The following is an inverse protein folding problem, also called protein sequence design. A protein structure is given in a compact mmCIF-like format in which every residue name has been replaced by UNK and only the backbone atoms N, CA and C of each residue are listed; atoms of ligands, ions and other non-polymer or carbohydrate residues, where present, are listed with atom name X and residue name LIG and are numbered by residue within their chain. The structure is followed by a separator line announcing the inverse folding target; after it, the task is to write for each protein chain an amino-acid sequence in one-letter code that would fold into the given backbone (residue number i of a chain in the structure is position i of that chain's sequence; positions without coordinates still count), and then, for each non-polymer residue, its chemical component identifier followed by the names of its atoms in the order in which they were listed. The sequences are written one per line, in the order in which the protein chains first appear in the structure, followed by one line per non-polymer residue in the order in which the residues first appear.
data_IF_813461592895
#
_entry.id   IF_813461592895
#
_cell.length_a   1.000
_cell.length_b   1.000
_cell.length_c   1.000
_cell.angle_alpha   90.00
_cell.angle_beta   90.00
_cell.angle_gamma   90.00
#
_symmetry.space_group_name_H-M   'P 1'
#
loop_
_entity.id
_entity.type
_entity.pdbx_description
1 polymer ?
#
# COMPACT_ATOMS: atom_id res chain seq x y z
N UNK A 1 -15.18 10.07 -5.16
CA UNK A 1 -14.77 9.56 -3.89
C UNK A 1 -13.21 9.81 -3.84
N UNK A 2 -13.22 9.97 -2.42
CA UNK A 2 -12.08 10.93 -1.76
C UNK A 2 -10.59 9.95 -1.77
N UNK A 3 -9.79 11.10 -2.40
CA UNK A 3 -8.27 10.84 -2.29
C UNK A 3 -7.65 9.46 -1.09
N UNK A 4 -7.90 9.80 0.23
CA UNK A 4 -8.37 9.27 0.92
C UNK A 4 -9.11 7.68 1.24
N UNK A 5 -10.04 7.88 0.46
CA UNK A 5 -10.61 6.28 0.10
C UNK A 5 -10.24 5.38 -0.81
N UNK A 6 -9.26 6.12 -1.44
CA UNK A 6 -8.64 5.44 -2.96
C UNK A 6 -7.40 5.02 -1.93
N UNK A 7 -7.06 5.86 -1.49
CA UNK A 7 -5.35 4.99 -0.75
C UNK A 7 -6.02 3.87 0.06
N UNK A 8 -7.57 4.23 1.01
CA UNK A 8 -7.48 2.90 1.79
C UNK A 8 -7.55 1.80 0.56
N UNK A 9 -8.14 1.68 -0.21
CA UNK A 9 -8.75 0.72 -1.54
C UNK A 9 -7.13 0.04 -2.61
N UNK A 10 -6.45 1.11 -1.98
CA UNK A 10 -5.15 0.34 -2.90
C UNK A 10 -4.12 -0.41 -1.69
N UNK A 11 -4.24 0.05 -0.52
CA UNK A 11 -3.89 -0.87 0.53
C UNK A 11 -4.77 -1.91 0.81
N UNK A 12 -5.87 -2.41 0.25
CA UNK A 12 -6.75 -3.35 0.40
C UNK A 12 -6.33 -4.34 -0.82
N UNK A 13 -6.31 -3.66 -1.76
CA UNK A 13 -5.50 -4.61 -3.22
C UNK A 13 -4.34 -4.80 -3.23
N UNK A 14 -3.30 -3.79 -2.37
CA UNK A 14 -2.13 -4.45 -1.94
C UNK A 14 -2.07 -5.40 -1.29
N UNK A 15 -2.62 -5.43 -0.03
CA UNK A 15 -2.91 -6.75 0.71
C UNK A 15 -3.69 -7.92 0.41
N UNK A 16 -4.18 -7.90 -0.43
CA UNK A 16 -5.29 -9.16 -1.31
C UNK A 16 -3.67 -10.02 -2.15
N UNK A 17 -3.18 -9.11 -3.12
CA UNK A 17 -2.50 -9.43 -4.17
C UNK A 17 -1.05 -9.65 -3.16
N UNK A 18 -0.56 -9.30 -1.97
CA UNK A 18 0.95 -9.41 -1.06
C UNK A 18 0.21 -10.91 -0.75
N UNK A 19 -1.20 -11.02 0.13
CA UNK A 19 -1.32 -12.53 0.46
C UNK A 19 -1.59 -13.73 -0.19
N UNK A 20 -1.88 -13.36 -1.25
CA UNK A 20 -1.64 -14.54 -2.40
C UNK A 20 -0.36 -15.38 -2.69
N UNK A 21 0.42 -14.53 -2.43
CA UNK A 21 1.59 -15.24 -2.61
C UNK A 21 2.91 -15.25 -1.22
N UNK A 22 2.68 -14.45 -0.17
CA UNK A 22 2.98 -14.64 0.96
C UNK A 22 3.18 -16.16 1.72
N UNK A 23 2.35 -17.04 1.26
CA UNK A 23 2.61 -18.64 1.70
C UNK A 23 1.98 -18.95 3.14
N UNK A 24 0.68 -18.09 3.51
CA UNK A 24 0.24 -18.13 5.05
C UNK A 24 1.45 -17.27 5.92
N UNK A 25 2.04 -16.20 5.38
CA UNK A 25 2.62 -15.59 6.52
C UNK A 25 1.99 -14.08 6.79
N UNK A 26 1.94 -14.11 7.86
CA UNK A 26 1.65 -12.56 8.24
C UNK A 26 1.58 -11.50 7.36
N UNK A 27 1.17 -10.49 6.82
CA UNK A 27 1.33 -9.08 5.43
C UNK A 27 0.68 -8.32 6.29
N UNK A 28 1.58 -7.48 6.42
CA UNK A 28 0.69 -6.17 6.89
C UNK A 28 1.30 -4.92 5.47
N UNK A 29 0.40 -4.41 5.51
CA UNK A 29 0.35 -3.06 4.30
C UNK A 29 0.28 -1.87 5.14
N UNK A 30 0.72 -0.68 5.48
CA UNK A 30 0.93 0.32 5.61
C UNK A 30 0.98 2.18 4.91
N UNK A 31 0.02 2.85 5.19
CA UNK A 31 0.40 3.97 4.18
C UNK A 31 1.53 4.76 5.39
N UNK A 32 2.83 4.86 4.79
CA UNK A 32 3.87 5.70 5.85
C UNK A 32 4.02 7.23 5.59
N UNK A 33 3.46 7.67 4.65
CA UNK A 33 3.43 9.08 4.15
C UNK A 33 2.34 9.26 3.00
N UNK A 34 1.24 10.58 2.96
CA UNK A 34 0.28 10.56 2.30
C UNK A 34 0.53 12.21 2.31
N UNK A 35 0.50 12.46 1.13
CA UNK A 35 0.45 13.92 0.49
C UNK A 35 0.05 14.57 -0.80
N UNK A 36 0.25 15.70 -1.49
CA UNK A 36 -0.68 15.82 -2.18
C UNK A 36 0.52 15.05 -3.70
N UNK A 37 1.85 15.19 -3.49
CA UNK A 37 2.92 14.26 -4.29
C UNK A 37 3.88 13.55 -4.12
N UNK A 38 3.11 12.86 -3.13
CA UNK A 38 3.64 11.81 -2.37
C UNK A 38 3.33 10.95 -1.35
N UNK A 39 2.82 9.60 -2.28
CA UNK A 39 2.52 8.54 -1.29
C UNK A 39 3.60 7.31 -0.99
N UNK A 40 3.62 6.93 0.11
CA UNK A 40 4.82 6.09 0.75
C UNK A 40 3.73 5.01 1.45
N UNK A 41 3.87 3.80 0.33
CA UNK A 41 3.04 2.86 1.57
C UNK A 41 4.56 1.70 1.66
N UNK A 42 4.41 0.81 2.55
CA UNK A 42 5.31 -0.16 3.04
C UNK A 42 4.41 -1.30 3.10
N UNK A 43 5.05 -2.83 2.92
CA UNK A 43 4.68 -4.01 2.63
C UNK A 43 5.69 -4.77 3.52
N UNK A 44 5.27 -5.25 4.59
CA UNK A 44 5.60 -6.12 5.47
C UNK A 44 5.01 -7.31 4.98
N UNK A 45 5.76 -8.42 4.82
CA UNK A 45 5.61 -9.77 4.93
C UNK A 45 6.36 -10.66 6.14
N UNK A 46 6.36 -11.30 7.14
CA UNK A 46 7.05 -12.01 8.22
C UNK A 46 7.62 -13.18 7.69
N UNK A 47 8.55 -12.89 8.38
CA UNK A 47 9.73 -13.81 8.08
C UNK A 47 10.40 -13.87 6.64
N UNK A 48 10.34 -12.94 5.86
CA UNK A 48 10.84 -12.53 4.47
C UNK A 48 11.70 -11.13 4.42
N UNK A 49 10.59 -10.28 3.63
CA UNK A 49 11.48 -8.92 3.51
C UNK A 49 10.39 -7.84 3.73
N UNK A 50 10.54 -6.94 3.70
CA UNK A 50 10.35 -5.36 3.88
C UNK A 50 10.09 -5.02 2.05
N UNK A 51 9.18 -4.50 1.70
CA UNK A 51 8.99 -3.72 0.28
C UNK A 51 8.51 -2.48 0.45
N UNK A 52 8.96 -1.26 0.28
CA UNK A 52 8.75 -0.12 -0.18
C UNK A 52 8.34 0.69 -1.01
N UNK A 53 7.17 0.98 -1.25
CA UNK A 53 6.43 1.48 -3.07
C UNK A 53 6.09 2.88 -2.53
N UNK A 54 7.02 3.51 -3.24
CA UNK A 54 6.34 5.29 -3.60
C UNK A 54 5.95 5.73 -4.61
N UNK A 55 4.70 6.29 -4.36
CA UNK A 55 4.22 7.09 -5.99
C UNK A 55 4.52 8.20 -5.82
N UNK A 56 5.18 9.01 -6.82
CA UNK A 56 5.68 10.19 -6.62
C UNK A 56 4.67 11.10 -7.57
N UNK A 57 3.31 10.32 -7.66
CA UNK A 57 2.47 11.21 -8.49
C UNK A 57 0.98 10.46 -8.29
N UNK A 58 0.25 10.73 -7.37
CA UNK A 58 -0.89 10.81 -7.22
C UNK A 58 -1.47 11.74 -7.31
N UNK A 59 -2.94 11.78 -7.92
CA UNK A 59 -3.86 13.13 -7.95
C UNK A 59 -5.41 12.20 -8.41
N UNK A 60 -6.51 12.70 -7.50
CA UNK A 60 -7.91 12.80 -7.40
C UNK A 60 -8.46 13.34 -9.20
N UNK A 61 -8.61 12.52 -9.42
CA UNK A 61 -9.08 12.52 -10.94
C UNK A 61 -10.38 12.33 -10.39
N UNK A 62 -11.50 14.04 -10.63
CA UNK A 62 -12.33 14.49 -9.96
C UNK A 62 -13.66 14.08 -11.20
#
# INVERSE_FOLDING_TARGET
MTISTKIEQLEQELLAVVRKYSGNEEVTVITTNSSENNLQIQVIIAGKNQLDITLNSFTDQA
#
